data_IF_019946111641
#
_entry.id   IF_019946111641
#
_cell.length_a   1.000
_cell.length_b   1.000
_cell.length_c   1.000
_cell.angle_alpha   90.00
_cell.angle_beta   90.00
_cell.angle_gamma   90.00
#
_symmetry.space_group_name_H-M   'P 1'
#
loop_
_entity.id
_entity.type
_entity.pdbx_description
1 polymer ?
#
# COMPACT_ATOMS: atom_id res chain seq x y z
N UNK A 1 -73.35 28.58 -13.86
CA UNK A 1 -72.39 28.49 -13.54
C UNK A 1 -72.32 27.81 -11.84
N UNK A 2 -71.20 26.51 -11.92
CA UNK A 2 -70.61 26.11 -10.89
C UNK A 2 -69.51 24.95 -10.93
N UNK A 3 -68.14 25.85 -11.22
CA UNK A 3 -66.90 25.80 -11.28
C UNK A 3 -66.81 24.47 -9.78
N UNK A 4 -66.44 23.39 -10.17
CA UNK A 4 -64.95 22.41 -9.66
C UNK A 4 -64.75 22.32 -9.92
N UNK A 5 -63.17 22.55 -9.19
CA UNK A 5 -62.01 22.68 -9.40
C UNK A 5 -60.87 21.35 -8.60
N UNK A 6 -60.61 20.56 -9.33
CA UNK A 6 -59.98 19.14 -8.81
C UNK A 6 -58.70 19.95 -8.62
N UNK A 7 -58.56 20.04 -6.94
CA UNK A 7 -56.84 20.13 -6.45
C UNK A 7 -56.13 19.14 -6.97
N UNK A 8 -55.19 18.66 -7.82
CA UNK A 8 -54.08 18.01 -7.88
C UNK A 8 -53.02 18.38 -6.90
N UNK A 9 -53.10 17.58 -5.71
CA UNK A 9 -51.51 17.41 -5.20
C UNK A 9 -50.69 16.75 -5.15
N UNK A 10 -49.53 17.17 -5.37
CA UNK A 10 -48.32 16.56 -6.18
C UNK A 10 -47.75 16.33 -5.44
N UNK A 11 -47.79 14.99 -4.58
CA UNK A 11 -46.41 14.91 -3.25
C UNK A 11 -45.11 14.61 -3.70
N UNK A 12 -43.91 15.59 -3.54
CA UNK A 12 -42.87 15.42 -4.39
C UNK A 12 -42.09 13.94 -3.13
N UNK A 13 -41.87 13.30 -3.56
CA UNK A 13 -41.62 12.00 -2.65
C UNK A 13 -39.97 12.45 -2.57
N UNK A 14 -38.92 13.48 -1.82
CA UNK A 14 -37.55 13.23 -1.92
C UNK A 14 -37.15 12.01 -1.85
N UNK A 15 -36.37 11.31 -2.48
CA UNK A 15 -35.94 10.07 -2.38
C UNK A 15 -34.16 10.44 -1.65
N UNK A 16 -33.72 10.91 -0.38
CA UNK A 16 -32.81 11.01 0.42
C UNK A 16 -31.93 9.74 -0.08
N UNK A 17 -31.03 9.87 -1.31
CA UNK A 17 -30.27 8.54 -1.53
C UNK A 17 -28.78 9.32 -0.63
N UNK A 18 -28.88 8.55 1.12
CA UNK A 18 -27.47 8.06 1.64
C UNK A 18 -26.62 7.78 0.98
N UNK A 19 -25.98 8.46 -0.40
CA UNK A 19 -24.57 8.06 -0.75
C UNK A 19 -24.00 7.95 0.82
N UNK A 20 -23.31 6.53 0.62
CA UNK A 20 -22.06 5.79 1.85
C UNK A 20 -21.05 6.94 1.14
N UNK A 21 -20.62 7.44 1.45
CA UNK A 21 -19.52 8.14 0.69
C UNK A 21 -18.51 7.16 1.26
N UNK A 22 -18.05 5.96 0.04
CA UNK A 22 -16.98 5.24 0.39
C UNK A 22 -15.83 5.91 0.69
N UNK A 23 -15.37 6.57 1.94
CA UNK A 23 -14.07 7.25 2.15
C UNK A 23 -12.65 6.95 1.16
N UNK A 24 -12.75 5.44 0.80
CA UNK A 24 -11.25 5.47 0.36
C UNK A 24 -11.84 4.14 -0.91
N UNK A 25 -11.45 4.38 -2.08
CA UNK A 25 -10.90 3.32 -3.49
C UNK A 25 -9.68 3.28 -3.57
N UNK A 26 -9.52 2.40 -4.35
CA UNK A 26 -8.36 1.82 -5.48
C UNK A 26 -8.70 1.59 -6.78
N UNK A 27 -7.91 2.18 -7.92
CA UNK A 27 -8.66 2.18 -9.15
C UNK A 27 -7.10 1.64 -10.00
N UNK A 28 -7.10 1.07 -11.07
CA UNK A 28 -5.89 0.64 -11.92
C UNK A 28 -5.42 1.81 -12.37
N UNK A 29 -4.30 1.98 -12.30
CA UNK A 29 -3.77 2.92 -13.04
C UNK A 29 -2.38 2.32 -14.28
N UNK A 30 -3.36 2.68 -15.71
CA UNK A 30 -2.69 2.42 -16.99
C UNK A 30 -1.40 3.16 -17.00
N UNK A 31 -0.52 3.43 -16.08
CA UNK A 31 0.89 4.68 -16.29
C UNK A 31 1.65 3.87 -15.86
N UNK A 32 2.73 3.80 -16.61
CA UNK A 32 4.08 3.52 -16.05
C UNK A 32 4.86 4.03 -14.82
N UNK A 33 5.46 3.34 -14.02
CA UNK A 33 6.10 4.07 -12.79
C UNK A 33 6.51 5.15 -13.19
N UNK A 34 6.73 6.60 -13.10
CA UNK A 34 8.15 7.86 -12.97
C UNK A 34 9.14 7.26 -13.46
N UNK A 35 9.79 6.80 -14.59
CA UNK A 35 11.01 6.11 -15.37
C UNK A 35 12.14 7.44 -14.62
N UNK A 36 12.06 8.61 -14.76
CA UNK A 36 12.97 9.46 -14.36
C UNK A 36 13.33 9.65 -13.07
N UNK A 37 12.96 9.46 -12.64
CA UNK A 37 12.95 9.47 -10.84
C UNK A 37 13.39 8.64 -10.37
N UNK A 38 13.91 7.01 -11.31
CA UNK A 38 14.20 5.66 -10.69
C UNK A 38 14.66 5.43 -11.53
N UNK A 39 16.13 4.37 -10.78
CA UNK A 39 17.35 3.90 -11.59
C UNK A 39 17.27 3.01 -12.53
N UNK A 40 17.46 3.07 -13.65
CA UNK A 40 17.25 1.89 -15.01
C UNK A 40 17.21 0.71 -14.07
N UNK A 41 17.84 -0.05 -13.20
CA UNK A 41 17.74 -1.61 -12.49
C UNK A 41 16.46 -1.60 -12.37
N UNK A 42 15.69 -0.18 -11.54
CA UNK A 42 14.99 -0.49 -10.36
C UNK A 42 13.23 -0.13 -11.75
N UNK A 43 13.67 0.80 -12.58
CA UNK A 43 12.73 0.69 -13.36
C UNK A 43 12.03 -0.72 -14.60
N UNK A 44 13.30 -1.07 -14.75
CA UNK A 44 13.21 -2.18 -15.76
C UNK A 44 12.31 -3.26 -15.02
N UNK A 45 12.19 -3.28 -13.15
CA UNK A 45 11.84 -4.65 -12.66
C UNK A 45 10.40 -4.21 -12.67
N UNK A 46 9.63 -3.18 -12.73
CA UNK A 46 8.84 -2.85 -13.01
C UNK A 46 7.21 -3.03 -13.43
N UNK A 47 6.06 -3.75 -13.18
CA UNK A 47 5.01 -3.69 -13.69
C UNK A 47 4.49 -2.51 -15.15
N UNK A 48 4.21 -2.68 -15.86
CA UNK A 48 3.90 -1.60 -17.09
C UNK A 48 2.62 -0.53 -16.43
N UNK A 49 1.78 -1.22 -15.38
CA UNK A 49 0.47 -0.55 -14.79
C UNK A 49 0.56 -0.52 -13.34
N UNK A 50 0.00 0.03 -12.75
CA UNK A 50 0.12 0.38 -11.06
C UNK A 50 -1.31 0.45 -10.54
N UNK A 51 -1.50 0.84 -9.55
CA UNK A 51 -3.20 1.56 -8.57
C UNK A 51 -2.43 2.83 -8.13
N UNK A 52 -3.90 3.06 -8.02
CA UNK A 52 -3.68 4.48 -7.45
C UNK A 52 -4.79 4.67 -6.40
N UNK A 53 -4.14 4.82 -5.45
CA UNK A 53 -5.45 4.97 -4.18
C UNK A 53 -5.85 6.52 -3.87
N UNK A 54 -7.19 6.51 -3.93
CA UNK A 54 -8.17 7.98 -3.49
C UNK A 54 -8.81 7.98 -2.61
N UNK A 55 -8.93 8.89 -1.90
CA UNK A 55 -9.83 9.05 -0.88
C UNK A 55 -10.90 10.41 -0.98
N UNK A 56 -11.92 10.05 -0.85
CA UNK A 56 -13.60 10.82 -1.13
C UNK A 56 -13.80 10.60 -2.74
N UNK A 57 -14.21 11.98 -3.23
CA UNK A 57 -14.22 11.82 -4.96
C UNK A 57 -12.76 11.68 -5.70
N UNK A 58 -11.98 12.47 -5.08
CA UNK A 58 -10.57 13.02 -6.05
C UNK A 58 -9.52 12.99 -5.19
N UNK A 59 -9.10 12.84 -3.75
CA UNK A 59 -7.57 13.55 -3.48
C UNK A 59 -7.06 11.78 -3.69
N UNK A 60 -6.13 12.06 -4.87
CA UNK A 60 -5.11 11.21 -4.99
C UNK A 60 -4.35 10.80 -3.32
N UNK A 61 -3.82 9.60 -2.33
CA UNK A 61 -3.32 9.50 -1.28
C UNK A 61 -1.55 8.81 -2.11
N UNK A 62 -1.82 8.04 -3.10
CA UNK A 62 -0.63 7.57 -3.90
C UNK A 62 -1.00 6.38 -4.87
N UNK A 63 -0.02 6.73 -5.05
CA UNK A 63 0.09 5.45 -6.84
C UNK A 63 1.13 4.51 -6.48
N UNK A 64 0.56 3.15 -6.47
CA UNK A 64 1.53 2.24 -6.39
C UNK A 64 2.08 1.12 -7.67
N UNK A 65 3.29 0.90 -7.88
CA UNK A 65 3.31 -0.44 -9.13
C UNK A 65 4.23 -1.10 -8.19
N UNK A 66 3.61 -2.47 -8.11
CA UNK A 66 4.92 -3.85 -7.90
C UNK A 66 5.66 -4.40 -9.09
N UNK A 67 6.92 -4.61 -8.69
CA UNK A 67 7.32 -5.52 -9.48
C UNK A 67 6.86 -6.89 -10.44
N UNK A 68 6.90 -7.03 -11.69
CA UNK A 68 6.87 -7.77 -12.51
C UNK A 68 6.63 -9.46 -12.32
N UNK A 69 7.59 -9.44 -11.10
CA UNK A 69 7.67 -11.17 -10.32
C UNK A 69 8.51 -10.36 -8.78
N UNK A 70 8.45 -10.96 -7.98
CA UNK A 70 9.11 -11.11 -6.89
C UNK A 70 9.80 -12.22 -6.85
N UNK A 71 11.41 -12.96 -7.00
CA UNK A 71 11.91 -14.21 -6.91
C UNK A 71 11.43 -14.66 -5.54
N UNK A 72 11.68 -16.15 -5.20
CA UNK A 72 11.15 -16.40 -4.16
C UNK A 72 11.71 -17.81 -3.81
N UNK A 73 12.32 -18.06 -2.55
CA UNK A 73 12.51 -19.58 -2.33
C UNK A 73 11.40 -20.39 -2.29
N UNK A 74 10.43 -20.15 -1.74
CA UNK A 74 9.43 -20.89 -1.25
C UNK A 74 8.44 -19.96 -1.19
N UNK A 75 7.08 -20.73 -1.40
CA UNK A 75 5.64 -20.00 -0.98
C UNK A 75 5.30 -20.05 0.06
N UNK A 76 6.25 -20.62 0.60
CA UNK A 76 5.90 -20.66 2.54
C UNK A 76 6.38 -19.60 3.15
N UNK A 77 5.93 -18.73 4.04
CA UNK A 77 6.35 -18.31 5.05
C UNK A 77 7.25 -18.35 6.30
N UNK A 78 7.97 -18.16 7.12
CA UNK A 78 8.32 -18.83 7.96
C UNK A 78 7.66 -18.60 9.07
N UNK A 79 7.92 -19.42 10.36
CA UNK A 79 6.60 -19.65 11.82
C UNK A 79 5.98 -17.88 11.89
N UNK A 80 6.85 -16.98 11.74
CA UNK A 80 6.31 -15.78 12.51
C UNK A 80 6.32 -14.56 11.54
N UNK A 81 6.09 -15.25 9.88
CA UNK A 81 5.98 -13.96 8.52
C UNK A 81 4.54 -14.32 7.94
N UNK A 82 4.26 -13.27 7.67
CA UNK A 82 3.35 -13.50 6.88
C UNK A 82 3.52 -13.36 5.21
N UNK A 83 4.27 -12.80 5.08
CA UNK A 83 5.19 -12.82 3.91
C UNK A 83 6.64 -14.00 3.76
N UNK A 84 6.70 -14.78 2.47
CA UNK A 84 8.03 -15.39 2.09
C UNK A 84 9.22 -14.68 1.70
N UNK A 85 8.82 -13.41 1.28
CA UNK A 85 9.75 -12.32 1.26
C UNK A 85 11.17 -12.47 1.75
N UNK A 86 12.00 -12.51 0.90
CA UNK A 86 13.58 -12.35 1.90
C UNK A 86 13.69 -10.68 2.28
N UNK A 87 14.70 -10.50 3.14
CA UNK A 87 15.32 -9.17 3.82
C UNK A 87 15.66 -8.34 3.00
N UNK A 88 15.08 -6.97 2.66
CA UNK A 88 15.41 -6.41 1.45
C UNK A 88 15.30 -5.99 -0.04
N UNK A 89 14.35 -7.11 0.01
CA UNK A 89 13.87 -7.57 -1.38
C UNK A 89 13.15 -6.23 -1.97
N UNK A 90 13.08 -5.89 -2.92
CA UNK A 90 12.01 -4.64 -3.85
C UNK A 90 10.86 -5.55 -4.03
N UNK A 91 10.06 -5.03 -3.46
CA UNK A 91 8.42 -5.27 -3.72
C UNK A 91 7.63 -4.26 -4.74
N UNK A 92 8.12 -2.74 -4.68
CA UNK A 92 7.69 -2.39 -5.86
C UNK A 92 7.69 -0.89 -5.53
N UNK A 93 7.31 0.34 -6.50
CA UNK A 93 7.56 1.49 -6.15
C UNK A 93 5.99 2.22 -5.36
N UNK A 94 6.26 3.45 -4.64
CA UNK A 94 4.95 3.78 -4.75
C UNK A 94 5.48 5.72 -4.97
N UNK A 95 4.17 5.98 -4.95
CA UNK A 95 4.74 7.42 -5.61
C UNK A 95 3.33 8.54 -4.46
N UNK A 96 3.52 9.36 -4.05
CA UNK A 96 2.86 10.81 -2.53
C UNK A 96 3.07 11.96 -4.21
N UNK A 97 1.68 11.73 -4.40
CA UNK A 97 1.61 13.34 -4.68
C UNK A 97 1.61 14.67 -3.84
N UNK A 98 2.00 14.02 -2.65
CA UNK A 98 1.82 15.26 -1.67
C UNK A 98 2.13 14.55 -0.46
N UNK A 99 2.12 15.54 0.75
CA UNK A 99 2.64 14.56 1.90
C UNK A 99 1.69 13.78 2.58
N UNK A 100 2.29 12.53 3.13
CA UNK A 100 1.59 11.48 3.74
C UNK A 100 2.21 11.18 5.26
N UNK A 101 1.63 10.14 5.56
CA UNK A 101 2.41 9.76 7.19
C UNK A 101 2.61 8.32 6.45
N UNK A 102 3.59 7.85 7.53
CA UNK A 102 4.26 6.36 7.74
C UNK A 102 2.85 5.46 8.69
N UNK A 103 3.45 4.51 9.05
CA UNK A 103 2.34 3.62 10.33
C UNK A 103 2.81 3.76 11.31
N UNK A 104 4.20 5.18 11.87
CA UNK A 104 4.66 5.55 12.54
C UNK A 104 4.16 6.83 12.68
N UNK A 105 3.16 7.94 12.04
CA UNK A 105 3.05 8.91 11.90
C UNK A 105 4.25 9.77 11.50
N UNK A 106 5.54 8.86 10.86
CA UNK A 106 6.15 9.74 10.63
C UNK A 106 6.03 10.38 9.24
N UNK A 107 6.28 11.76 8.70
CA UNK A 107 5.75 12.30 7.94
C UNK A 107 6.61 11.76 7.02
N UNK A 108 6.25 11.61 5.87
CA UNK A 108 6.60 11.15 4.71
C UNK A 108 6.26 12.30 3.46
N UNK A 109 7.61 13.16 3.17
CA UNK A 109 7.35 14.36 1.96
C UNK A 109 6.74 13.57 0.98
N UNK A 110 6.22 14.28 -0.13
CA UNK A 110 5.85 14.24 -1.77
C UNK A 110 7.41 14.18 -2.52
N UNK A 111 7.03 12.69 -3.38
CA UNK A 111 7.93 12.32 -4.33
C UNK A 111 7.54 10.96 -4.27
N UNK A 112 8.84 10.22 -4.97
CA UNK A 112 8.85 8.49 -5.11
C UNK A 112 10.19 8.05 -4.58
N UNK A 113 9.27 7.16 -4.06
CA UNK A 113 9.64 5.88 -3.33
C UNK A 113 10.18 4.53 -3.62
N UNK A 114 11.23 3.59 -3.56
CA UNK A 114 10.89 2.46 -3.22
C UNK A 114 10.56 1.42 -1.98
N UNK A 115 10.05 0.63 -2.19
CA UNK A 115 9.17 -0.48 -1.46
C UNK A 115 10.22 -1.81 -0.78
N UNK A 116 10.86 -1.52 0.33
CA UNK A 116 11.61 -2.69 0.12
C UNK A 116 11.24 -3.53 1.85
N UNK A 117 11.43 -4.71 1.51
CA UNK A 117 10.78 -5.52 2.70
C UNK A 117 11.70 -5.82 3.63
N UNK A 118 11.22 -5.44 4.62
CA UNK A 118 11.90 -5.69 5.65
C UNK A 118 11.29 -6.36 7.36
N UNK A 119 11.48 -6.76 8.14
CA UNK A 119 11.37 -7.74 8.90
C UNK A 119 11.64 -6.89 10.39
N UNK A 120 10.59 -6.57 11.26
CA UNK A 120 10.65 -6.55 12.52
C UNK A 120 11.99 -7.34 13.78
N UNK A 121 12.82 -6.53 13.77
CA UNK A 121 13.99 -7.36 15.03
C UNK A 121 12.73 -8.14 16.23
N UNK A 122 13.65 -9.41 16.50
CA UNK A 122 12.93 -9.91 17.68
C UNK A 122 13.82 -9.75 18.36
N UNK A 123 13.50 -8.34 19.12
CA UNK A 123 14.40 -8.45 20.57
C UNK A 123 13.71 -7.57 21.17
N UNK A 124 14.03 -7.15 22.72
CA UNK A 124 13.33 -6.84 23.45
C UNK A 124 12.47 -5.26 23.18
N UNK A 125 13.42 -4.44 22.57
CA UNK A 125 12.63 -3.21 22.46
C UNK A 125 11.40 -2.87 21.40
N UNK A 126 11.36 -4.31 20.34
CA UNK A 126 10.47 -4.43 19.26
C UNK A 126 9.13 -5.37 19.24
N UNK A 127 9.74 -6.08 20.27
CA UNK A 127 8.79 -7.86 20.34
C UNK A 127 7.06 -6.57 21.33
N UNK A 128 6.07 -7.02 20.13
CA UNK A 128 4.87 -6.27 20.92
C UNK A 128 4.43 -4.53 20.37
N UNK A 129 5.06 -4.31 19.83
CA UNK A 129 5.17 -3.05 19.28
C UNK A 129 4.26 -3.22 17.69
N UNK A 130 4.22 -4.30 17.43
CA UNK A 130 3.19 -4.34 16.28
C UNK A 130 2.74 -5.72 16.13
N UNK A 131 1.45 -6.06 15.91
CA UNK A 131 0.56 -7.40 15.32
C UNK A 131 1.61 -8.40 14.65
N UNK A 132 2.44 -7.87 13.76
CA UNK A 132 3.15 -8.01 12.52
C UNK A 132 4.72 -7.88 12.56
N UNK A 133 5.35 -9.04 11.74
CA UNK A 133 6.83 -8.35 11.83
C UNK A 133 7.23 -7.71 10.33
N UNK A 134 6.29 -7.71 9.33
CA UNK A 134 5.89 -8.01 8.09
C UNK A 134 5.71 -6.11 7.75
N UNK A 135 7.01 -5.85 7.18
CA UNK A 135 6.86 -4.12 6.93
C UNK A 135 7.46 -3.73 5.27
N UNK A 136 6.77 -2.96 4.84
CA UNK A 136 7.62 -2.31 3.56
C UNK A 136 8.40 -0.63 4.21
N UNK A 137 9.65 -0.95 4.45
CA UNK A 137 10.37 0.35 4.20
C UNK A 137 9.96 1.18 3.64
N UNK A 138 9.74 2.46 3.21
CA UNK A 138 10.03 3.51 2.28
C UNK A 138 11.44 4.00 2.34
N UNK A 139 12.19 4.10 0.48
CA UNK A 139 13.47 4.49 0.24
C UNK A 139 13.28 5.49 -0.60
N UNK A 140 13.72 6.91 -0.77
CA UNK A 140 13.84 7.80 -1.59
C UNK A 140 14.40 6.73 -2.92
N UNK A 141 13.71 7.00 -4.41
CA UNK A 141 14.51 6.43 -5.12
C UNK A 141 15.32 7.35 -5.69
N UNK A 142 15.79 8.11 -5.60
CA UNK A 142 17.11 9.22 -5.61
C UNK A 142 17.98 7.94 -5.11
N UNK A 143 18.15 7.94 -3.56
CA UNK A 143 18.89 7.02 -2.72
C UNK A 143 19.15 5.67 -3.33
N UNK A 144 18.28 4.69 -3.58
CA UNK A 144 18.17 3.67 -4.30
C UNK A 144 18.43 3.34 -5.32
N UNK A 145 19.41 2.52 -6.10
CA UNK A 145 20.00 2.25 -7.36
C UNK A 145 20.04 1.13 -8.02
N UNK A 146 20.19 -0.02 -6.91
CA UNK A 146 20.27 -1.39 -7.46
C UNK A 146 18.90 -2.13 -7.67
N UNK A 147 18.07 -3.11 -8.11
CA UNK A 147 17.07 -4.17 -7.63
C UNK A 147 17.13 -4.98 -6.13
N UNK A 148 18.46 -5.55 -6.42
CA UNK A 148 19.03 -5.85 -5.43
C UNK A 148 18.44 -6.04 -3.87
N UNK A 149 18.62 -6.96 -3.21
CA UNK A 149 18.35 -7.26 -1.69
C UNK A 149 18.96 -6.19 -1.09
N UNK A 150 18.56 -5.22 -0.18
CA UNK A 150 19.64 -4.07 0.79
C UNK A 150 19.48 -5.06 1.83
N UNK A 151 20.80 -4.98 2.78
CA UNK A 151 21.61 -5.41 3.49
C UNK A 151 20.43 -4.45 4.34
N UNK A 152 20.19 -5.09 5.72
CA UNK A 152 18.94 -4.57 7.22
C UNK A 152 19.80 -2.82 7.11
N UNK A 153 21.10 -3.00 8.23
CA UNK A 153 21.19 -1.61 8.47
C UNK A 153 21.40 -0.31 7.54
N UNK A 154 22.27 -0.88 5.76
CA UNK A 154 22.27 0.40 5.49
C UNK A 154 20.84 0.89 4.73
N UNK A 155 19.71 -0.44 4.78
CA UNK A 155 17.97 -0.23 4.48
C UNK A 155 17.23 0.74 5.08
N UNK A 156 18.10 0.47 6.92
CA UNK A 156 16.87 1.02 7.65
C UNK A 156 17.89 2.38 7.90
N UNK A 157 19.18 2.68 7.32
CA UNK A 157 19.46 4.28 7.49
C UNK A 157 19.27 4.85 6.23
N UNK A 158 18.65 4.48 5.39
CA UNK A 158 18.32 5.48 3.97
C UNK A 158 16.83 5.04 4.19
N UNK A 159 16.28 4.27 4.74
CA UNK A 159 14.57 4.57 4.81
C UNK A 159 14.85 5.52 6.10
N UNK A 160 15.21 5.40 7.40
CA UNK A 160 15.26 7.35 8.04
C UNK A 160 15.00 8.23 7.96
N UNK A 161 16.74 8.59 6.49
CA UNK A 161 17.04 9.54 5.96
C UNK A 161 15.48 10.07 5.14
N UNK A 162 14.69 9.19 4.68
CA UNK A 162 13.56 9.24 3.51
C UNK A 162 12.58 10.05 4.29
N UNK A 163 12.20 9.69 5.74
CA UNK A 163 11.38 10.13 6.33
C UNK A 163 11.99 11.12 7.52
N UNK A 164 13.50 11.61 7.46
CA UNK A 164 13.86 13.22 7.83
C UNK A 164 13.37 12.24 9.66
N UNK A 165 14.00 10.83 10.30
CA UNK A 165 13.70 11.06 11.45
C UNK A 165 15.26 9.57 12.03
N UNK A 166 15.34 9.30 13.07
CA UNK A 166 16.17 8.19 13.64
C UNK A 166 15.57 6.95 13.38
N UNK A 167 14.45 6.82 12.85
CA UNK A 167 13.61 5.41 12.18
C UNK A 167 13.33 5.44 11.26
N UNK A 168 13.59 4.08 10.58
CA UNK A 168 12.79 3.71 9.51
C UNK A 168 11.40 3.99 8.99
N UNK A 169 11.51 4.84 7.73
CA UNK A 169 9.79 4.50 6.93
C UNK A 169 9.10 3.86 6.80
N UNK A 170 7.68 3.49 7.47
CA UNK A 170 7.40 1.97 7.06
C UNK A 170 5.96 1.61 6.89
N UNK A 171 5.65 1.01 5.91
CA UNK A 171 4.09 0.88 5.77
C UNK A 171 3.86 -0.86 6.61
N UNK A 172 2.95 -1.06 6.86
CA UNK A 172 2.45 -2.52 8.08
C UNK A 172 1.77 -3.09 6.22
N UNK A 173 2.36 -3.94 6.53
CA UNK A 173 2.14 -5.44 5.82
C UNK A 173 1.12 -6.13 6.60
N UNK A 174 -0.27 -6.68 6.26
CA UNK A 174 -1.12 -7.58 7.10
C UNK A 174 -1.77 -8.54 6.51
N UNK A 175 -2.63 -9.90 6.99
CA UNK A 175 -2.69 -11.00 6.74
C UNK A 175 -3.37 -10.85 5.78
N UNK A 176 -3.56 -11.32 4.03
CA UNK A 176 -4.88 -11.11 3.43
C UNK A 176 -5.91 -12.39 4.39
N UNK A 177 -6.90 -11.72 4.49
CA UNK A 177 -8.47 -12.66 4.87
C UNK A 177 -8.48 -13.52 4.09
N UNK A 178 -8.96 -14.71 4.30
CA UNK A 178 -9.04 -16.26 3.90
C UNK A 178 -10.35 -15.87 2.79
N UNK A 179 -11.31 -15.51 2.80
CA UNK A 179 -12.18 -15.45 2.09
C UNK A 179 -12.03 -13.58 1.45
N UNK A 180 -10.73 -13.24 0.86
CA UNK A 180 -10.22 -12.10 0.01
C UNK A 180 -10.97 -12.49 -1.22
N UNK A 181 -11.72 -11.56 -1.45
CA UNK A 181 -12.27 -10.79 -3.13
C UNK A 181 -11.00 -10.66 -3.99
N UNK A 182 -11.75 -10.35 -5.57
CA UNK A 182 -10.47 -10.12 -6.27
C UNK A 182 -10.02 -8.51 -6.03
N UNK A 183 -8.72 -8.43 -7.03
CA UNK A 183 -7.98 -7.16 -6.82
C UNK A 183 -7.65 -6.26 -7.59
N UNK A 184 -7.04 -5.46 -7.61
CA UNK A 184 -7.29 -4.13 -6.77
C UNK A 184 -8.68 -4.17 -5.74
N UNK A 185 -7.85 -4.37 -4.30
CA UNK A 185 -9.48 -3.77 -3.36
C UNK A 185 -8.62 -3.14 -2.25
N UNK A 186 -9.79 -1.99 -2.00
CA UNK A 186 -9.20 -1.79 -0.58
C UNK A 186 -10.46 -2.08 0.91
N UNK A 187 -10.00 -2.35 2.12
CA UNK A 187 -10.85 -2.68 2.56
C UNK A 187 -10.70 -1.65 4.25
N UNK A 188 -11.45 -1.40 4.91
CA UNK A 188 -11.43 -1.00 6.41
C UNK A 188 -10.94 -1.91 7.32
N UNK A 189 -9.95 -1.45 8.26
CA UNK A 189 -10.14 -2.49 9.62
C UNK A 189 -10.57 -0.88 10.74
N UNK A 190 -11.92 -1.11 10.85
CA UNK A 190 -12.85 0.03 11.67
C UNK A 190 -12.15 0.16 13.32
N UNK A 191 -11.47 -1.50 13.65
CA UNK A 191 -10.99 -1.05 14.95
C UNK A 191 -9.71 -0.30 15.36
N UNK A 192 -9.27 -0.33 14.35
CA UNK A 192 -7.65 -0.03 14.52
C UNK A 192 -7.81 1.56 13.75
N UNK A 193 -8.32 1.77 12.44
CA UNK A 193 -8.77 2.45 11.95
C UNK A 193 -7.89 2.88 10.69
N UNK A 194 -7.92 1.48 9.91
CA UNK A 194 -6.63 1.20 9.51
C UNK A 194 -7.56 1.15 7.70
N UNK A 195 -7.02 2.11 6.86
CA UNK A 195 -6.91 1.57 5.35
C UNK A 195 -6.37 0.99 4.54
N UNK A 196 -6.85 -0.39 3.96
CA UNK A 196 -5.44 -1.47 3.73
C UNK A 196 -6.00 -1.81 2.45
N UNK A 197 -4.91 -1.85 1.18
CA UNK A 197 -5.65 -1.89 -0.15
C UNK A 197 -4.57 -3.07 -0.30
N UNK A 198 -5.06 -3.94 -0.89
CA UNK A 198 -5.05 -5.12 -1.47
C UNK A 198 -4.61 -5.21 -2.92
N UNK A 199 -3.33 -5.66 -3.13
CA UNK A 199 -2.42 -5.88 -4.02
C UNK A 199 -2.05 -7.06 -5.00
N UNK A 200 -2.37 -7.70 -5.83
CA UNK A 200 -1.55 -8.97 -6.37
C UNK A 200 -0.34 -8.52 -6.87
N UNK A 201 1.05 -9.28 -6.65
CA UNK A 201 2.12 -9.83 -7.63
C UNK A 201 2.58 -11.33 -8.04
N UNK A 202 2.84 -10.97 -8.62
CA UNK A 202 3.32 -12.68 -9.31
C UNK A 202 4.48 -13.40 -8.50
N UNK A 203 3.98 -14.26 -7.85
CA UNK A 203 5.46 -15.11 -6.97
C UNK A 203 6.18 -16.01 -7.64
N UNK A 204 7.61 -15.87 -7.78
CA UNK A 204 8.13 -16.89 -8.88
C UNK A 204 9.22 -18.04 -8.46
N UNK A 205 8.96 -18.76 -7.86
CA UNK A 205 9.52 -20.03 -7.19
C UNK A 205 10.49 -20.91 -8.47
N UNK A 206 12.05 -21.35 -8.49
CA UNK A 206 12.16 -21.75 -9.57
C UNK A 206 11.59 -21.92 -11.17
N UNK A 207 11.08 -20.57 -11.38
CA UNK A 207 10.57 -20.11 -13.01
C UNK A 207 9.06 -20.40 -12.78
N UNK A 208 8.51 -21.36 -11.66
CA UNK A 208 7.25 -20.96 -11.80
C UNK A 208 6.53 -20.12 -11.71
N UNK A 209 5.44 -19.17 -11.93
CA UNK A 209 4.48 -17.87 -11.41
C UNK A 209 3.74 -18.69 -10.56
N UNK A 210 2.80 -17.75 -9.47
CA UNK A 210 1.52 -18.51 -9.12
C UNK A 210 1.36 -16.34 -8.26
N UNK A 211 -0.05 -16.32 -8.54
CA UNK A 211 -0.88 -14.87 -7.88
C UNK A 211 -0.14 -15.01 -6.54
N UNK A 212 -0.08 -14.31 -6.07
CA UNK A 212 0.45 -13.78 -4.26
C UNK A 212 -0.35 -12.83 -3.89
N UNK A 213 -1.44 -12.57 -3.20
CA UNK A 213 -1.82 -11.35 -3.10
C UNK A 213 -0.88 -10.81 -1.57
N UNK A 214 -1.69 -9.44 -1.34
CA UNK A 214 -0.25 -8.78 -0.39
C UNK A 214 -1.92 -7.47 0.22
N UNK A 215 -1.70 -7.23 1.47
CA UNK A 215 -2.57 -6.41 2.18
C UNK A 215 -1.56 -5.52 2.78
N UNK A 216 -1.77 -4.26 2.55
CA UNK A 216 -0.77 -2.86 2.63
C UNK A 216 -1.47 -2.08 3.37
N UNK A 217 -1.26 -1.55 4.15
CA UNK A 217 -1.86 -0.26 5.34
C UNK A 217 -1.09 0.95 4.77
N UNK A 218 -2.20 2.12 3.91
CA UNK A 218 -1.88 3.07 3.57
C UNK A 218 -2.27 4.32 3.77
N UNK A 219 -3.60 4.19 5.28
CA UNK A 219 -4.02 4.81 6.01
C UNK A 219 -3.72 4.26 7.33
N UNK A 220 -3.93 4.85 8.56
CA UNK A 220 -3.17 4.55 10.04
C UNK A 220 -2.12 4.59 10.24
N UNK A 221 -2.24 4.34 11.73
CA UNK A 221 -0.60 3.68 12.28
C UNK A 221 -0.82 2.60 13.06
N UNK A 222 0.21 2.15 13.98
CA UNK A 222 0.43 2.05 14.90
C UNK A 222 -0.40 1.86 16.13
N UNK A 223 -1.17 1.56 17.00
CA UNK A 223 -1.93 1.83 18.33
C UNK A 223 -0.55 2.03 19.69
N UNK A 224 -0.12 2.97 19.87
CA UNK A 224 0.73 3.19 21.29
C UNK A 224 -0.10 1.95 22.18
#
# INVERSE_FOLDING_TARGET
MRFRSFATLFTLVLSAQTALAIDHRVEKLDEAAPADALSPEIAGQLAESGVRVIRGSSRTLCDIWLTKQWPLKSLEAGADLIYPFQPGQLIGVVRFDRKSSDFRDQEIEEGVYTLRYAQQPVDGAHVGTSITRDFLLVVKAEADKSAEPLAYKPLAEKSAAAVQTSHPGLLSLQRVPEEAGDTPAIREDEEKEWWIVRLTGKAAVEGKQSAMPIDLVIVGQATE
#
